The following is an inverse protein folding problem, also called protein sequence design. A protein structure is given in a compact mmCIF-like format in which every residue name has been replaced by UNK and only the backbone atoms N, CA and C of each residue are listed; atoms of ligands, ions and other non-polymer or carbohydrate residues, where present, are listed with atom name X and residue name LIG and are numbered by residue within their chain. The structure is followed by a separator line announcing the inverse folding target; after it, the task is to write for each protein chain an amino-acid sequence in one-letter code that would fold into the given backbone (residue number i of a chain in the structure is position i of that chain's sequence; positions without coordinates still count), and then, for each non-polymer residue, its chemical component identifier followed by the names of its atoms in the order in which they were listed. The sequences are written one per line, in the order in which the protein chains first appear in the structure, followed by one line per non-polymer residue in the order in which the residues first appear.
data_IF_504689475223
#
_entry.id   IF_504689475223
#
_cell.length_a   1.000
_cell.length_b   1.000
_cell.length_c   1.000
_cell.angle_alpha   90.00
_cell.angle_beta   90.00
_cell.angle_gamma   90.00
#
_symmetry.space_group_name_H-M   'P 1'
#
loop_
_entity.id
_entity.type
_entity.pdbx_description
1 polymer ?
#
# COMPACT_ATOMS: atom_id res chain seq x y z
N UNK A 1 -19.68 44.89 -74.45
CA UNK A 1 -17.91 44.08 -74.66
C UNK A 1 -17.36 44.52 -73.46
N UNK A 2 -17.37 43.86 -72.61
CA UNK A 2 -16.55 44.07 -71.21
C UNK A 2 -16.05 43.04 -70.94
N UNK A 3 -14.76 42.62 -70.97
CA UNK A 3 -14.03 41.12 -70.44
C UNK A 3 -14.05 40.85 -69.06
N UNK A 4 -14.83 40.59 -68.21
CA UNK A 4 -14.35 40.43 -66.65
C UNK A 4 -13.13 39.21 -66.61
N UNK A 5 -11.98 39.56 -66.46
CA UNK A 5 -10.78 38.69 -65.85
C UNK A 5 -10.40 38.01 -64.36
N UNK A 6 -10.90 36.91 -63.99
CA UNK A 6 -10.92 36.42 -62.83
C UNK A 6 -9.78 35.98 -62.44
N UNK A 7 -9.04 36.56 -61.28
CA UNK A 7 -7.48 36.10 -60.71
C UNK A 7 -7.83 35.15 -59.88
N UNK A 8 -7.63 34.51 -59.63
CA UNK A 8 -7.71 32.96 -58.55
C UNK A 8 -6.36 33.09 -58.01
N UNK A 9 -6.54 33.27 -56.87
CA UNK A 9 -5.86 33.44 -55.98
C UNK A 9 -5.36 32.07 -54.99
N UNK A 10 -4.31 31.41 -55.41
CA UNK A 10 -4.16 30.14 -54.70
C UNK A 10 -3.40 30.63 -53.68
N UNK A 11 -3.79 30.44 -52.63
CA UNK A 11 -3.24 30.45 -51.08
C UNK A 11 -2.50 28.95 -50.76
N UNK A 12 -1.41 29.03 -50.97
CA UNK A 12 -0.37 27.93 -50.47
C UNK A 12 -0.10 27.87 -48.76
N UNK A 13 -1.07 27.00 -48.37
CA UNK A 13 -0.83 26.81 -46.70
C UNK A 13 0.14 25.44 -46.33
N UNK A 14 1.10 26.48 -45.83
CA UNK A 14 2.51 25.79 -45.55
C UNK A 14 1.93 25.40 -43.55
N UNK A 15 1.55 24.13 -44.54
CA UNK A 15 1.45 23.28 -43.00
C UNK A 15 3.39 22.95 -42.25
N UNK A 16 3.23 23.65 -41.25
CA UNK A 16 3.96 23.88 -40.48
C UNK A 16 3.80 22.19 -39.54
N UNK A 17 4.58 21.10 -39.76
CA UNK A 17 4.84 20.27 -39.51
C UNK A 17 5.87 20.27 -37.92
N UNK A 18 5.39 20.57 -36.66
CA UNK A 18 5.76 20.55 -35.53
C UNK A 18 6.85 19.27 -35.22
N UNK A 19 7.85 19.01 -35.12
CA UNK A 19 8.23 18.05 -34.78
C UNK A 19 7.59 17.41 -33.95
N UNK A 20 7.46 15.91 -33.84
CA UNK A 20 7.00 15.22 -32.89
C UNK A 20 7.81 15.05 -32.04
N UNK A 21 8.47 15.77 -30.53
CA UNK A 21 9.40 15.12 -30.15
C UNK A 21 9.24 13.97 -29.75
N UNK A 22 10.01 12.54 -30.29
CA UNK A 22 10.40 11.41 -30.07
C UNK A 22 10.29 11.77 -28.56
N UNK A 23 9.86 10.84 -27.67
CA UNK A 23 10.17 10.60 -26.37
C UNK A 23 11.02 9.76 -26.75
N UNK A 24 12.12 9.99 -26.28
CA UNK A 24 13.59 9.11 -26.18
C UNK A 24 13.40 7.82 -25.26
N UNK A 25 13.15 6.94 -25.87
CA UNK A 25 12.89 5.19 -25.44
C UNK A 25 13.60 5.56 -23.57
N UNK A 26 12.72 5.24 -22.69
CA UNK A 26 13.36 5.56 -21.56
C UNK A 26 13.60 4.07 -21.27
N UNK A 27 15.27 4.02 -20.68
CA UNK A 27 16.03 3.14 -20.26
C UNK A 27 16.35 2.83 -18.97
N UNK A 28 15.89 1.62 -18.27
CA UNK A 28 15.78 0.86 -16.99
C UNK A 28 17.30 1.30 -16.48
N UNK A 29 17.60 2.55 -15.83
CA UNK A 29 19.06 2.67 -15.12
C UNK A 29 19.18 1.96 -14.07
N UNK A 30 21.05 1.61 -14.27
CA UNK A 30 21.31 0.25 -13.84
C UNK A 30 22.59 0.91 -12.70
N UNK A 31 22.45 -0.24 -11.95
CA UNK A 31 23.43 -0.23 -10.68
C UNK A 31 25.19 -0.74 -11.24
N UNK A 32 26.09 -0.59 -10.45
CA UNK A 32 27.41 -1.04 -11.21
C UNK A 32 27.60 -2.06 -11.20
N UNK A 33 26.77 -3.29 -10.55
CA UNK A 33 26.49 -4.66 -11.14
C UNK A 33 25.82 -4.61 -12.19
N UNK A 34 25.39 -4.00 -12.78
CA UNK A 34 24.22 -4.31 -14.12
C UNK A 34 22.77 -4.37 -14.20
N UNK A 35 22.04 -4.78 -12.76
CA UNK A 35 20.91 -4.94 -12.64
C UNK A 35 20.19 -3.82 -12.43
N UNK A 36 18.87 -3.76 -12.89
CA UNK A 36 17.76 -2.59 -12.84
C UNK A 36 18.29 -1.71 -11.17
N UNK A 37 18.47 -0.96 -11.53
CA UNK A 37 18.36 -0.02 -10.62
C UNK A 37 17.01 0.75 -9.91
N UNK A 38 16.55 -0.21 -8.57
CA UNK A 38 15.35 0.02 -7.79
C UNK A 38 15.80 1.10 -6.33
N UNK A 39 16.77 1.70 -6.20
CA UNK A 39 17.40 2.30 -5.16
C UNK A 39 16.34 3.67 -5.26
N UNK A 40 16.54 4.59 -4.13
CA UNK A 40 15.49 5.59 -3.96
C UNK A 40 14.25 5.61 -3.05
N UNK A 41 13.43 6.48 -2.62
CA UNK A 41 12.61 6.81 -1.79
C UNK A 41 11.20 6.84 -2.69
N UNK A 42 10.18 5.83 -1.97
CA UNK A 42 8.80 5.43 -3.38
C UNK A 42 7.75 4.98 -2.17
N UNK A 43 6.74 5.98 -2.80
CA UNK A 43 5.64 6.11 -1.82
C UNK A 43 4.67 5.21 -2.61
N UNK A 44 3.05 4.14 -2.23
CA UNK A 44 2.64 3.63 -2.06
C UNK A 44 0.99 4.28 -1.93
N UNK A 45 1.53 5.62 -1.66
CA UNK A 45 0.21 6.27 -0.64
C UNK A 45 -0.73 6.76 -2.05
N UNK A 46 -2.18 5.73 -2.59
CA UNK A 46 -2.90 6.44 -2.99
C UNK A 46 -4.39 5.82 -2.10
N UNK A 47 -6.01 6.82 -2.63
CA UNK A 47 -6.73 6.39 -2.16
C UNK A 47 -7.57 4.95 -2.36
N UNK A 48 -6.93 4.11 -3.57
CA UNK A 48 -7.08 2.72 -3.82
C UNK A 48 -7.17 1.68 -2.94
N UNK A 49 -7.80 0.98 -2.83
CA UNK A 49 -8.09 -0.04 -1.73
C UNK A 49 -7.49 -1.73 -2.08
N UNK A 50 -7.21 -2.72 -1.38
CA UNK A 50 -6.79 -3.86 -1.68
C UNK A 50 -7.98 -4.92 -2.45
N UNK A 51 -9.17 -4.50 -1.92
CA UNK A 51 -10.42 -5.46 -2.38
C UNK A 51 -11.45 -4.19 -2.79
N UNK A 52 -11.84 -4.70 -3.96
CA UNK A 52 -12.92 -3.44 -4.89
C UNK A 52 -14.02 -3.89 -4.08
N UNK A 53 -14.36 -2.20 -4.13
CA UNK A 53 -16.13 -2.11 -3.55
C UNK A 53 -16.83 -3.28 -4.42
N UNK A 54 -17.68 -3.99 -3.76
CA UNK A 54 -19.02 -4.92 -4.33
C UNK A 54 -19.44 -4.04 -5.30
N UNK A 55 -20.16 -2.38 -5.27
CA UNK A 55 -21.03 -2.10 -5.96
C UNK A 55 -19.98 -1.77 -7.77
N UNK A 56 -18.74 -2.14 -7.59
CA UNK A 56 -18.13 -2.31 -8.71
C UNK A 56 -18.12 -3.21 -10.15
N UNK A 57 -18.43 -4.65 -9.09
CA UNK A 57 -18.07 -5.95 -9.98
C UNK A 57 -16.75 -6.24 -10.12
N UNK A 58 -16.68 -6.59 -11.71
CA UNK A 58 -15.57 -7.34 -11.95
C UNK A 58 -14.95 -6.02 -12.83
N UNK A 59 -15.38 -4.56 -12.63
CA UNK A 59 -14.56 -3.72 -13.08
C UNK A 59 -13.57 -3.31 -12.23
N UNK A 60 -12.55 -3.56 -12.74
CA UNK A 60 -10.54 -3.47 -12.46
C UNK A 60 -10.23 -1.92 -12.97
N UNK A 61 -11.09 -1.28 -14.32
CA UNK A 61 -10.44 0.04 -14.32
C UNK A 61 -11.50 0.61 -14.83
N UNK A 62 -11.36 1.66 -14.71
CA UNK A 62 -12.46 2.93 -15.11
C UNK A 62 -11.93 4.10 -15.49
N UNK A 63 -12.60 4.80 -16.24
CA UNK A 63 -12.69 6.09 -16.98
C UNK A 63 -12.15 6.81 -16.24
N UNK A 64 -11.45 8.25 -16.61
CA UNK A 64 -10.94 9.42 -16.34
C UNK A 64 -11.99 10.03 -15.33
N UNK A 65 -13.35 10.01 -15.89
CA UNK A 65 -14.23 10.76 -15.26
C UNK A 65 -14.54 10.03 -13.80
N UNK A 66 -14.87 8.77 -14.05
CA UNK A 66 -15.09 8.19 -12.85
C UNK A 66 -14.37 8.07 -11.84
N UNK A 67 -12.88 7.99 -12.01
CA UNK A 67 -11.78 7.80 -11.41
C UNK A 67 -12.23 9.34 -10.35
N UNK A 68 -11.98 10.36 -11.10
CA UNK A 68 -12.48 11.56 -9.97
C UNK A 68 -13.19 11.85 -9.01
N UNK A 69 -14.38 11.17 -9.83
CA UNK A 69 -15.55 10.80 -9.41
C UNK A 69 -15.10 10.01 -7.93
N UNK A 70 -14.56 8.93 -8.14
CA UNK A 70 -14.19 8.00 -6.76
C UNK A 70 -12.98 8.54 -5.92
N UNK A 71 -11.89 9.50 -6.55
CA UNK A 71 -11.33 10.16 -5.47
C UNK A 71 -11.74 11.44 -4.59
N UNK A 72 -12.74 11.99 -5.23
CA UNK A 72 -13.75 12.99 -4.35
C UNK A 72 -14.58 12.33 -3.88
N UNK A 73 -15.00 11.19 -3.94
CA UNK A 73 -16.23 10.45 -2.60
C UNK A 73 -15.32 9.70 -1.61
N UNK A 74 -13.98 9.55 -2.13
CA UNK A 74 -13.30 8.71 -1.09
C UNK A 74 -13.22 9.34 0.38
N UNK A 75 -13.58 8.35 1.54
CA UNK A 75 -13.63 8.66 2.32
C UNK A 75 -12.66 9.06 3.09
N UNK A 76 -11.50 9.02 3.10
CA UNK A 76 -10.63 9.68 3.62
C UNK A 76 -9.91 10.79 3.11
N UNK A 77 -10.40 11.09 1.67
CA UNK A 77 -10.24 12.88 0.97
C UNK A 77 -11.45 13.72 1.55
N UNK A 78 -12.43 13.05 2.05
CA UNK A 78 -13.38 13.78 2.41
C UNK A 78 -13.68 13.85 4.06
N UNK A 79 -12.91 13.47 4.71
CA UNK A 79 -12.40 13.67 6.17
C UNK A 79 -11.35 14.30 5.97
N UNK A 80 -9.90 14.44 4.89
CA UNK A 80 -9.32 15.56 4.81
C UNK A 80 -9.30 16.51 4.38
N UNK A 81 -10.69 16.89 3.63
CA UNK A 81 -11.37 18.04 3.10
C UNK A 81 -11.93 18.57 4.16
N UNK A 82 -12.43 18.10 4.96
CA UNK A 82 -12.91 18.49 6.16
C UNK A 82 -12.50 19.41 7.16
N UNK A 83 -11.40 18.97 7.53
CA UNK A 83 -10.55 19.14 8.44
C UNK A 83 -9.30 20.42 8.07
N UNK A 84 -9.56 20.47 6.64
CA UNK A 84 -9.29 21.80 6.24
C UNK A 84 -9.82 23.00 6.09
N UNK A 85 -11.48 22.53 6.33
CA UNK A 85 -12.01 23.75 6.41
C UNK A 85 -11.79 24.72 6.72
N UNK A 86 -12.28 25.91 7.13
CA UNK A 86 -12.29 26.90 7.82
C UNK A 86 -12.90 26.52 9.14
N UNK A 87 -11.80 26.79 10.50
CA UNK A 87 -13.00 26.83 11.76
C UNK A 87 -13.77 27.57 11.80
N UNK A 88 -14.93 26.94 12.34
CA UNK A 88 -16.48 27.84 12.61
C UNK A 88 -16.49 28.17 13.82
N UNK A 89 -16.22 29.40 14.34
CA UNK A 89 -15.87 29.44 15.68
C UNK A 89 -17.13 29.67 16.68
N UNK A 90 -18.20 29.57 16.30
CA UNK A 90 -19.28 29.44 16.83
C UNK A 90 -20.03 28.18 16.69
N UNK A 91 -18.97 26.81 16.05
CA UNK A 91 -19.22 25.50 16.32
C UNK A 91 -18.95 24.77 17.66
N UNK A 92 -19.90 24.41 18.26
CA UNK A 92 -19.87 23.78 19.66
C UNK A 92 -18.90 22.61 19.72
N UNK A 93 -18.14 21.67 20.29
CA UNK A 93 -17.40 20.85 20.17
C UNK A 93 -18.90 19.40 20.05
N UNK A 94 -18.35 18.20 19.34
CA UNK A 94 -19.41 16.76 19.02
C UNK A 94 -19.42 16.75 21.01
N UNK A 95 -20.93 16.38 21.59
CA UNK A 95 -20.93 16.45 23.07
C UNK A 95 -21.44 14.72 23.05
N UNK A 96 -20.86 13.85 21.81
CA UNK A 96 -21.31 12.78 21.92
C UNK A 96 -20.16 11.58 21.76
N UNK A 97 -19.14 12.62 22.40
CA UNK A 97 -17.73 12.02 22.35
C UNK A 97 -17.22 11.29 21.33
N UNK A 98 -17.51 11.61 19.48
CA UNK A 98 -17.11 11.41 18.27
C UNK A 98 -16.44 12.72 17.61
N UNK A 99 -15.19 11.76 18.22
CA UNK A 99 -13.59 12.83 17.78
C UNK A 99 -13.42 12.67 16.25
N UNK A 100 -14.36 11.70 15.88
CA UNK A 100 -13.89 11.96 14.03
C UNK A 100 -13.87 13.37 13.03
N UNK A 101 -13.87 13.99 13.89
CA UNK A 101 -14.56 15.66 13.18
C UNK A 101 -12.73 15.89 13.32
N UNK A 102 -12.09 15.31 12.77
CA UNK A 102 -10.73 15.79 12.61
C UNK A 102 -9.31 14.70 13.45
N UNK A 103 -9.40 13.98 13.15
CA UNK A 103 -7.88 13.16 13.41
C UNK A 103 -7.00 14.11 12.42
N UNK A 104 -6.43 15.22 13.48
CA UNK A 104 -5.18 15.64 12.43
C UNK A 104 -4.59 14.96 11.30
N UNK A 105 -5.74 15.81 10.11
CA UNK A 105 -5.58 15.51 8.61
C UNK A 105 -3.82 16.20 8.11
N UNK A 106 -3.32 17.00 8.82
CA UNK A 106 -1.52 16.79 8.46
C UNK A 106 -0.70 15.96 8.69
N UNK A 107 -1.45 14.79 9.77
CA UNK A 107 -0.51 13.74 9.73
C UNK A 107 -0.47 12.57 8.83
N UNK A 108 -1.82 12.58 8.19
CA UNK A 108 -2.50 11.43 7.76
C UNK A 108 -2.05 11.53 5.92
N UNK A 109 -1.67 10.59 5.25
CA UNK A 109 -0.48 10.96 4.00
C UNK A 109 -1.88 9.45 3.11
N UNK A 110 -2.83 9.39 3.36
CA UNK A 110 -3.55 7.82 2.75
C UNK A 110 -3.41 8.00 1.18
N UNK A 111 -2.38 9.30 0.47
CA UNK A 111 -2.98 9.52 -0.88
C UNK A 111 -4.58 10.39 -1.17
N UNK A 112 -3.82 11.01 -2.31
CA UNK A 112 -5.58 11.54 -2.82
C UNK A 112 -6.02 11.10 -3.80
N UNK A 113 -5.19 10.34 -4.82
CA UNK A 113 -5.02 9.73 -6.62
C UNK A 113 -5.43 8.38 -6.35
N UNK A 114 -6.75 7.76 -6.80
CA UNK A 114 -6.74 6.58 -7.28
C UNK A 114 -5.33 5.92 -8.11
N UNK A 115 -4.92 4.60 -7.92
CA UNK A 115 -3.69 4.01 -8.61
C UNK A 115 -4.13 4.05 -10.03
N UNK A 116 -3.07 4.62 -10.70
CA UNK A 116 -2.95 4.42 -12.07
C UNK A 116 -1.46 3.54 -12.44
N UNK A 117 -1.89 2.32 -13.25
CA UNK A 117 -1.04 2.04 -13.92
C UNK A 117 -1.19 1.73 -15.42
N UNK A 118 0.05 2.05 -16.27
CA UNK A 118 -0.13 1.67 -17.74
C UNK A 118 -0.94 2.69 -18.24
N UNK A 119 -1.57 3.61 -17.67
CA UNK A 119 -2.43 4.13 -18.35
C UNK A 119 -3.85 4.36 -17.62
N UNK A 120 -4.05 3.38 -17.50
CA UNK A 120 -5.09 2.41 -16.21
C UNK A 120 -5.69 2.87 -15.04
N UNK A 121 -6.83 3.16 -14.85
CA UNK A 121 -6.92 4.10 -13.37
C UNK A 121 -7.41 2.11 -12.62
N UNK A 122 -7.23 2.14 -11.66
CA UNK A 122 -7.74 1.15 -10.96
C UNK A 122 -8.41 0.98 -9.54
N UNK A 123 -9.32 0.27 -9.65
CA UNK A 123 -10.62 -0.07 -8.67
C UNK A 123 -10.46 -0.77 -7.09
N UNK A 124 -9.00 -1.48 -7.58
CA UNK A 124 -8.44 -2.13 -6.32
C UNK A 124 -7.24 -2.71 -6.96
N UNK A 125 -6.64 -2.89 -5.49
CA UNK A 125 -5.24 -3.63 -5.74
C UNK A 125 -5.25 -4.86 -6.43
N UNK A 126 -6.61 -5.89 -6.05
CA UNK A 126 -6.38 -7.74 -6.60
C UNK A 126 -6.73 -7.09 -8.05
N UNK A 127 -5.92 -8.32 -8.72
CA UNK A 127 -5.85 -8.36 -9.94
C UNK A 127 -6.53 -9.54 -10.27
N UNK A 128 -6.20 -10.76 -9.94
CA UNK A 128 -6.97 -12.11 -9.72
C UNK A 128 -7.48 -12.79 -8.25
N UNK A 129 -8.49 -12.85 -8.00
CA UNK A 129 -9.60 -13.41 -8.87
C UNK A 129 -10.15 -11.51 -9.57
N UNK A 130 -10.69 -12.37 -10.62
CA UNK A 130 -11.47 -10.93 -11.30
C UNK A 130 -12.30 -10.62 -10.46
N UNK A 131 -13.21 -10.65 -9.39
CA UNK A 131 -13.69 -9.75 -8.63
C UNK A 131 -13.25 -9.50 -7.54
N UNK A 132 -11.98 -9.19 -7.71
CA UNK A 132 -11.20 -8.33 -7.44
C UNK A 132 -11.43 -8.65 -5.43
N UNK A 133 -11.77 -9.49 -4.69
CA UNK A 133 -12.27 -10.06 -4.06
C UNK A 133 -10.63 -11.34 -3.25
N UNK A 134 -9.95 -11.15 -2.03
CA UNK A 134 -9.31 -12.28 -1.39
C UNK A 134 -10.01 -13.50 -1.23
N UNK A 135 -9.52 -14.70 -2.13
CA UNK A 135 -10.43 -15.78 -2.13
C UNK A 135 -9.87 -16.92 -1.01
N UNK A 136 -11.07 -16.28 0.02
CA UNK A 136 -10.28 -16.77 1.60
C UNK A 136 -11.78 -18.28 1.74
N UNK A 137 -10.84 -19.52 1.65
CA UNK A 137 -11.39 -20.42 2.55
C UNK A 137 -12.29 -20.35 3.83
N UNK A 138 -13.83 -21.07 3.86
CA UNK A 138 -14.22 -20.98 5.39
C UNK A 138 -13.73 -20.56 6.55
N UNK A 139 -12.62 -21.85 6.61
CA UNK A 139 -11.34 -21.77 7.94
C UNK A 139 -10.82 -20.67 8.21
N UNK A 140 -10.78 -20.09 7.53
CA UNK A 140 -9.71 -18.53 7.18
C UNK A 140 -10.81 -17.20 7.64
N UNK A 141 -12.06 -17.60 7.24
CA UNK A 141 -13.13 -16.41 7.38
C UNK A 141 -13.90 -16.83 8.63
N UNK A 142 -13.49 -18.09 9.56
CA UNK A 142 -13.89 -18.47 10.74
C UNK A 142 -12.58 -17.77 11.65
N UNK A 143 -11.55 -17.95 11.48
CA UNK A 143 -10.35 -17.30 12.00
C UNK A 143 -10.54 -15.71 12.25
N UNK A 144 -10.68 -14.98 11.44
CA UNK A 144 -11.27 -13.71 11.43
C UNK A 144 -12.03 -13.64 12.74
N UNK A 145 -13.23 -13.94 12.93
CA UNK A 145 -14.38 -14.15 13.62
C UNK A 145 -14.04 -14.57 15.04
N UNK A 146 -12.87 -16.02 15.13
CA UNK A 146 -12.15 -15.95 16.33
C UNK A 146 -11.14 -15.33 17.05
N UNK A 147 -10.71 -13.89 15.83
CA UNK A 147 -9.44 -13.19 16.30
C UNK A 147 -9.86 -12.21 16.96
N UNK A 148 -11.22 -11.53 16.19
CA UNK A 148 -11.78 -10.51 16.69
C UNK A 148 -12.59 -10.40 18.38
N UNK A 149 -12.61 -11.60 18.71
CA UNK A 149 -13.08 -12.21 19.97
C UNK A 149 -12.52 -12.42 21.25
N UNK A 150 -10.73 -12.70 20.50
CA UNK A 150 -9.40 -13.34 21.32
C UNK A 150 -8.62 -12.27 21.90
N UNK A 151 -8.83 -11.15 21.29
CA UNK A 151 -7.89 -9.97 21.29
C UNK A 151 -8.68 -9.14 23.20
N UNK A 152 -7.77 -9.92 23.90
CA UNK A 152 -8.13 -9.17 25.54
C UNK A 152 -7.26 -8.24 26.06
N UNK A 153 -7.12 -7.83 27.24
CA UNK A 153 -6.77 -7.05 27.74
C UNK A 153 -5.51 -7.48 29.04
N UNK A 154 -5.31 -8.98 28.83
CA UNK A 154 -5.01 -9.31 30.32
C UNK A 154 -3.40 -8.66 30.63
N UNK A 155 -3.16 -8.88 29.55
CA UNK A 155 -1.17 -8.41 29.39
C UNK A 155 -1.06 -7.52 27.76
N UNK A 156 0.02 -7.31 27.82
CA UNK A 156 0.97 -6.54 26.22
C UNK A 156 0.62 -7.92 25.09
N UNK A 157 0.94 -8.89 25.80
CA UNK A 157 1.08 -10.21 24.64
C UNK A 157 -0.46 -10.16 23.67
N UNK A 158 -1.45 -9.61 24.41
CA UNK A 158 -2.76 -9.94 23.68
C UNK A 158 -3.34 -8.61 22.59
N UNK A 159 -2.27 -7.51 22.78
CA UNK A 159 -2.72 -6.49 22.36
C UNK A 159 -2.12 -6.54 20.70
N UNK A 160 -2.68 -5.97 19.60
CA UNK A 160 -2.16 -5.52 18.47
C UNK A 160 -0.07 -5.14 18.30
N UNK A 161 -0.07 -5.92 17.44
CA UNK A 161 1.45 -5.80 17.29
C UNK A 161 1.86 -4.57 16.80
N UNK A 162 1.37 -3.86 15.88
CA UNK A 162 1.62 -2.25 15.91
C UNK A 162 1.61 -1.25 17.33
N UNK A 163 0.18 -1.84 17.91
CA UNK A 163 0.29 -1.26 19.56
C UNK A 163 1.22 -1.36 20.20
N UNK A 164 2.00 -2.79 20.34
CA UNK A 164 3.76 -3.39 20.76
C UNK A 164 4.45 -2.50 20.23
N UNK A 165 4.17 -1.72 19.51
CA UNK A 165 5.55 -1.36 18.36
C UNK A 165 6.08 -2.34 18.15
N UNK A 166 5.72 -3.54 18.04
CA UNK A 166 6.99 -4.78 17.40
C UNK A 166 7.28 -4.46 15.66
N UNK A 167 5.88 -4.54 14.87
CA UNK A 167 6.03 -3.88 13.59
C UNK A 167 4.88 -2.96 13.30
N UNK A 168 5.34 -2.39 11.80
CA UNK A 168 3.82 -1.24 11.54
C UNK A 168 2.85 -1.84 11.57
N UNK A 169 1.64 -1.43 11.63
CA UNK A 169 0.39 -1.60 11.32
C UNK A 169 -0.42 -1.96 9.99
N UNK A 170 -1.12 -2.89 10.54
CA UNK A 170 -1.49 -3.69 8.99
C UNK A 170 -0.16 -4.56 8.32
N UNK A 171 -0.41 -4.26 7.36
CA UNK A 171 0.56 -4.96 6.21
C UNK A 171 1.67 -3.91 5.61
N UNK A 172 2.04 -2.44 6.60
CA UNK A 172 3.03 -1.43 5.77
C UNK A 172 4.43 -2.38 5.10
N UNK A 173 4.92 -2.94 6.35
CA UNK A 173 6.21 -4.05 6.49
C UNK A 173 6.37 -4.90 4.91
N UNK A 174 4.78 -5.46 5.29
CA UNK A 174 4.47 -6.49 4.33
C UNK A 174 4.81 -8.05 4.86
N UNK A 175 5.81 -8.72 3.85
CA UNK A 175 4.85 -9.40 2.40
C UNK A 175 3.76 -9.98 2.58
N UNK A 176 2.73 -9.11 1.93
CA UNK A 176 3.05 -8.48 0.66
C UNK A 176 2.70 -6.65 1.61
N UNK A 177 3.74 -5.91 0.96
CA UNK A 177 3.55 -4.32 0.99
C UNK A 177 1.93 -3.99 0.82
N UNK A 178 1.59 -3.27 1.82
CA UNK A 178 -0.15 -2.25 1.62
C UNK A 178 0.05 -1.32 2.35
N UNK A 179 -0.92 -0.30 1.51
CA UNK A 179 -1.05 0.81 1.55
C UNK A 179 -1.41 1.64 3.40
N UNK A 180 -1.33 2.29 3.83
CA UNK A 180 -1.80 2.03 5.58
C UNK A 180 -2.53 3.61 5.24
N UNK A 181 -2.77 4.30 6.57
CA UNK A 181 -3.26 5.55 6.90
C UNK A 181 -2.13 6.84 6.25
N UNK A 182 -1.00 6.64 6.69
CA UNK A 182 -0.09 7.16 6.67
C UNK A 182 1.28 6.45 7.16
N UNK A 183 2.72 6.77 6.34
CA UNK A 183 3.78 6.64 6.24
C UNK A 183 4.01 5.48 5.28
N UNK A 184 3.52 5.90 4.26
CA UNK A 184 3.57 5.48 3.02
C UNK A 184 5.01 5.28 2.38
N UNK A 185 5.86 5.63 2.72
CA UNK A 185 7.06 5.62 2.27
C UNK A 185 7.92 4.37 2.76
N UNK A 186 8.78 4.10 1.53
CA UNK A 186 10.08 3.10 1.34
C UNK A 186 10.86 3.40 1.58
N UNK A 187 12.40 3.38 1.55
CA UNK A 187 13.58 3.49 1.05
C UNK A 187 14.14 2.13 0.65
N UNK A 188 14.72 1.93 -0.65
CA UNK A 188 15.09 0.80 -1.61
C UNK A 188 16.54 1.43 -1.59
N UNK A 189 17.23 0.13 -1.16
CA UNK A 189 19.13 0.22 -0.96
C UNK A 189 18.98 -1.13 -1.45
N UNK A 190 20.15 -1.20 -2.35
CA UNK A 190 20.21 -2.64 -3.14
C UNK A 190 22.37 -2.66 -3.54
N UNK A 191 22.93 -3.84 -3.42
CA UNK A 191 24.35 -4.71 -3.43
C UNK A 191 24.21 -5.30 -4.16
N UNK A 192 24.56 -6.01 -4.16
CA UNK A 192 25.39 -7.41 -5.40
C UNK A 192 24.68 -8.58 -4.35
N UNK A 193 24.28 -8.73 -3.27
CA UNK A 193 23.98 -9.38 -2.12
C UNK A 193 22.85 -9.38 -1.37
N UNK A 194 22.27 -8.11 -1.69
CA UNK A 194 21.31 -7.83 -0.67
C UNK A 194 20.00 -6.68 -1.60
N UNK A 195 19.00 -6.43 -1.41
CA UNK A 195 18.17 -5.24 -0.83
C UNK A 195 17.49 -5.41 0.19
N UNK A 196 17.76 -3.98 0.81
CA UNK A 196 17.24 -3.75 1.66
C UNK A 196 15.82 -2.86 1.23
N UNK A 197 15.10 -3.15 1.66
CA UNK A 197 13.78 -2.07 2.15
C UNK A 197 13.64 -1.53 3.32
N UNK A 198 13.81 -0.65 3.74
CA UNK A 198 13.42 0.50 4.83
C UNK A 198 12.31 1.20 4.68
N UNK A 199 11.08 0.90 5.39
CA UNK A 199 9.93 0.85 5.78
C UNK A 199 9.71 2.03 6.53
N UNK A 200 8.84 3.47 6.57
CA UNK A 200 8.85 4.81 6.91
C UNK A 200 8.16 4.04 8.26
N UNK A 201 6.68 3.45 8.63
CA UNK A 201 6.08 3.19 9.39
C UNK A 201 7.02 2.33 10.23
N UNK A 202 7.27 2.49 11.66
CA UNK A 202 8.00 1.83 12.70
C UNK A 202 9.44 1.46 12.07
N UNK A 203 10.23 1.96 11.55
CA UNK A 203 11.00 1.63 10.76
C UNK A 203 11.66 0.14 10.57
N UNK A 204 10.56 -0.63 10.06
CA UNK A 204 10.98 -2.15 10.18
C UNK A 204 11.70 -2.19 8.66
N UNK A 205 12.57 -2.87 8.48
CA UNK A 205 13.77 -3.28 7.60
C UNK A 205 13.57 -4.53 7.32
N UNK A 206 13.09 -4.91 5.84
CA UNK A 206 13.35 -5.87 5.23
C UNK A 206 14.57 -6.11 4.78
N UNK A 207 15.30 -7.55 4.74
CA UNK A 207 16.43 -7.71 4.23
C UNK A 207 15.77 -8.77 2.89
N UNK A 208 16.31 -8.81 1.83
CA UNK A 208 16.14 -9.74 1.43
C UNK A 208 17.41 -9.98 0.62
N UNK A 209 17.45 -11.34 1.09
CA UNK A 209 18.99 -12.13 0.20
C UNK A 209 19.08 -12.44 -1.02
N UNK A 210 19.82 -12.21 -1.54
CA UNK A 210 20.04 -12.56 -3.15
C UNK A 210 20.58 -13.76 -3.52
N UNK A 211 20.08 -14.77 -4.21
CA UNK A 211 20.63 -15.87 -4.58
C UNK A 211 21.42 -17.06 -3.56
N UNK A 212 20.30 -16.81 -2.45
CA UNK A 212 20.53 -17.88 -0.72
C UNK A 212 19.50 -18.51 -0.82
N UNK A 213 19.61 -19.49 0.34
CA UNK A 213 19.14 -20.29 0.49
C UNK A 213 18.35 -19.62 1.51
N UNK A 214 16.59 -20.45 1.83
CA UNK A 214 15.94 -20.05 2.60
C UNK A 214 16.51 -20.46 4.14
N UNK A 215 15.84 -20.00 4.89
CA UNK A 215 16.50 -20.18 6.30
C UNK A 215 15.39 -21.25 6.96
N UNK A 216 16.23 -22.47 7.73
CA UNK A 216 15.35 -23.34 8.45
C UNK A 216 14.08 -23.11 8.94
N UNK A 217 12.86 -23.64 9.05
CA UNK A 217 11.21 -22.86 9.37
C UNK A 217 11.59 -23.12 10.75
N UNK A 218 12.36 -23.64 11.39
CA UNK A 218 12.84 -23.08 12.94
C UNK A 218 12.78 -21.65 13.42
N UNK A 219 12.90 -20.76 12.19
CA UNK A 219 13.09 -19.45 12.43
C UNK A 219 12.11 -18.73 11.60
N UNK A 220 11.21 -17.88 12.58
CA UNK A 220 10.34 -17.13 12.04
C UNK A 220 10.50 -15.83 12.43
N UNK A 221 11.18 -14.90 11.26
CA UNK A 221 10.82 -13.59 11.77
C UNK A 221 9.71 -12.78 11.37
N UNK A 222 9.44 -11.56 11.94
CA UNK A 222 8.47 -10.97 12.16
C UNK A 222 7.72 -10.61 10.46
N UNK A 223 8.74 -10.03 9.71
CA UNK A 223 8.44 -9.95 8.30
C UNK A 223 8.48 -11.15 7.41
N UNK A 224 8.53 -12.20 7.67
CA UNK A 224 9.04 -13.70 6.92
C UNK A 224 10.68 -13.69 6.71
N UNK A 225 10.88 -14.64 6.14
CA UNK A 225 12.55 -15.23 5.33
C UNK A 225 11.94 -14.86 3.71
N UNK A 226 12.92 -13.79 3.99
CA UNK A 226 13.17 -13.21 2.07
C UNK A 226 14.00 -13.64 1.54
N UNK A 227 14.23 -14.35 0.36
CA UNK A 227 15.16 -14.42 -0.20
C UNK A 227 14.68 -13.90 -1.60
N UNK A 228 15.54 -13.43 -2.90
CA UNK A 228 15.56 -12.89 -3.85
C UNK A 228 16.27 -13.24 -5.21
N UNK A 229 16.11 -13.12 -6.12
CA UNK A 229 16.84 -13.40 -7.51
C UNK A 229 16.65 -12.45 -8.71
N UNK A 230 17.49 -12.15 -9.48
CA UNK A 230 16.47 -11.06 -10.88
C UNK A 230 16.04 -11.94 -12.00
N UNK A 231 15.44 -11.52 -12.38
CA UNK A 231 14.38 -12.21 -13.82
C UNK A 231 14.60 -11.42 -14.72
N UNK A 232 15.64 -10.65 -15.79
CA UNK A 232 16.00 -9.53 -16.59
C UNK A 232 15.83 -7.87 -15.40
N UNK A 233 15.19 -7.70 -15.39
CA UNK A 233 14.84 -6.10 -15.30
C UNK A 233 14.28 -5.79 -13.74
N UNK A 234 13.49 -7.10 -13.53
CA UNK A 234 12.12 -7.32 -12.35
C UNK A 234 13.61 -8.52 -11.64
N UNK A 235 13.11 -7.66 -9.85
CA UNK A 235 13.53 -8.14 -8.60
C UNK A 235 12.42 -9.02 -7.97
N UNK A 236 12.89 -11.08 -8.29
CA UNK A 236 11.59 -11.41 -7.79
C UNK A 236 12.09 -11.85 -6.49
N UNK A 237 11.30 -11.60 -5.16
CA UNK A 237 10.94 -11.96 -3.73
C UNK A 237 10.05 -13.28 -3.79
N UNK A 238 10.71 -13.91 -2.94
CA UNK A 238 9.76 -15.30 -2.08
C UNK A 238 10.03 -15.21 -0.91
N UNK A 239 8.93 -14.95 0.06
CA UNK A 239 8.90 -14.79 1.62
C UNK A 239 8.05 -15.90 2.01
N UNK A 240 8.05 -16.35 3.16
CA UNK A 240 7.88 -17.72 3.87
C UNK A 240 8.62 -17.63 5.12
N UNK A 241 8.27 -18.40 6.07
CA UNK A 241 8.26 -18.79 7.33
C UNK A 241 7.98 -17.57 8.43
N UNK A 242 6.76 -16.95 7.85
CA UNK A 242 5.93 -15.91 8.65
C UNK A 242 6.00 -16.20 10.27
N UNK A 243 5.99 -15.35 11.33
CA UNK A 243 5.68 -15.62 12.69
C UNK A 243 4.57 -15.70 12.94
N UNK A 244 3.93 -16.63 13.61
CA UNK A 244 2.72 -16.98 13.65
C UNK A 244 1.70 -15.65 14.17
N UNK A 245 2.64 -14.91 14.94
CA UNK A 245 1.49 -13.42 15.54
C UNK A 245 1.19 -12.85 14.70
N UNK A 246 1.85 -12.80 13.54
CA UNK A 246 1.46 -11.63 12.47
C UNK A 246 0.56 -11.93 11.15
N UNK A 247 0.32 -13.26 12.25
CA UNK A 247 -1.09 -13.67 10.57
C UNK A 247 -2.12 -12.61 10.88
N UNK A 248 -2.57 -11.76 11.30
CA UNK A 248 -3.70 -10.66 11.12
C UNK A 248 -3.05 -9.51 11.13
N UNK A 249 -3.36 -8.76 10.20
CA UNK A 249 -2.78 -7.89 9.64
C UNK A 249 -4.42 -6.53 9.54
N UNK A 250 -4.35 -5.43 10.41
CA UNK A 250 -5.55 -4.71 10.07
C UNK A 250 -4.66 -3.30 9.87
N UNK A 251 -5.51 -2.60 8.61
CA UNK A 251 -5.52 -1.22 8.78
C UNK A 251 -7.00 -0.50 7.89
N UNK A 252 -6.90 1.01 7.70
CA UNK A 252 -8.09 1.09 7.73
C UNK A 252 -8.06 0.83 6.05
N UNK A 253 -7.02 0.43 5.06
CA UNK A 253 -7.79 -0.29 3.33
C UNK A 253 -7.29 -1.23 3.52
N UNK A 254 -7.37 -1.96 4.53
CA UNK A 254 -7.14 -3.73 3.78
C UNK A 254 -7.74 -4.42 5.44
N UNK A 255 -7.51 -5.38 5.43
CA UNK A 255 -7.85 -6.64 6.13
C UNK A 255 -7.52 -7.71 5.69
N UNK A 256 -6.11 -8.12 6.03
CA UNK A 256 -5.43 -9.67 5.68
C UNK A 256 -5.17 -10.68 7.11
N UNK A 257 -5.95 -12.29 6.50
CA UNK A 257 -5.48 -12.93 7.18
C UNK A 257 -4.07 -13.58 6.31
N UNK A 258 -3.15 -13.66 6.67
CA UNK A 258 -1.67 -14.12 5.92
C UNK A 258 -1.01 -15.75 7.27
N UNK A 259 -1.72 -16.56 7.11
CA UNK A 259 -0.93 -17.33 7.95
C UNK A 259 0.72 -18.14 7.78
N UNK A 260 1.37 -18.74 9.21
CA UNK A 260 2.60 -18.51 9.13
C UNK A 260 3.04 -19.51 8.08
N UNK A 261 2.06 -20.32 7.43
CA UNK A 261 2.47 -21.22 5.95
C UNK A 261 2.01 -20.81 4.98
N UNK A 262 1.76 -19.51 5.14
CA UNK A 262 1.75 -18.83 3.56
C UNK A 262 2.95 -18.26 2.73
N UNK A 263 2.80 -18.82 1.44
CA UNK A 263 4.15 -17.78 0.39
C UNK A 263 3.60 -16.26 -0.08
N UNK A 264 4.53 -16.10 -0.06
CA UNK A 264 4.41 -14.44 -1.47
C UNK A 264 5.25 -14.59 -1.84
N UNK A 265 5.11 -14.38 -3.41
CA UNK A 265 6.13 -13.98 -4.55
C UNK A 265 5.57 -12.48 -4.88
N UNK A 266 6.54 -11.50 -4.50
CA UNK A 266 6.65 -10.22 -4.94
C UNK A 266 7.90 -10.12 -6.13
N UNK A 267 7.34 -9.28 -7.21
CA UNK A 267 7.86 -8.58 -8.22
C UNK A 267 8.11 -6.98 -8.21
N UNK A 268 9.21 -6.82 -8.43
CA UNK A 268 8.94 -4.95 -8.37
C UNK A 268 9.80 -5.00 -9.70
N UNK A 269 9.36 -4.16 -10.68
CA UNK A 269 9.84 -3.81 -11.79
C UNK A 269 9.78 -2.53 -11.88
N UNK A 270 10.83 -1.66 -12.36
CA UNK A 270 10.85 -0.18 -13.11
C UNK A 270 10.15 -0.29 -13.90
N UNK A 271 9.13 0.35 -13.96
CA UNK A 271 8.32 0.60 -15.59
C UNK A 271 8.43 2.56 -15.67
N UNK A 272 9.46 2.97 -14.98
CA UNK A 272 9.05 4.26 -15.42
C UNK A 272 10.40 4.84 -14.59
N UNK A 273 10.58 6.24 -15.45
CA UNK A 273 12.01 7.46 -14.41
C UNK A 273 11.58 7.50 -12.68
N UNK A 274 10.54 7.80 -12.42
CA UNK A 274 9.81 7.95 -11.24
C UNK A 274 8.42 6.77 -10.91
N UNK A 275 8.54 5.51 -11.42
CA UNK A 275 7.70 4.54 -11.08
C UNK A 275 8.54 3.50 -10.71
N UNK A 276 7.72 2.54 -10.07
CA UNK A 276 8.23 0.99 -9.87
C UNK A 276 6.68 0.24 -9.56
N UNK A 277 6.86 -1.22 -10.65
CA UNK A 277 4.98 -1.53 -11.07
C UNK A 277 5.59 -2.83 -9.50
N UNK A 278 4.81 -2.43 -7.60
CA UNK A 278 4.97 -3.73 -7.33
C UNK A 278 3.94 -4.79 -7.46
N UNK A 279 4.11 -6.05 -7.78
CA UNK A 279 3.27 -6.91 -7.51
C UNK A 279 3.75 -8.24 -6.49
N UNK A 280 2.36 -9.11 -6.20
CA UNK A 280 2.44 -9.78 -5.72
C UNK A 280 1.84 -10.97 -5.36
N UNK A 281 2.00 -12.17 -5.95
CA UNK A 281 0.98 -13.11 -5.56
C UNK A 281 1.09 -14.06 -3.97
N UNK A 282 -0.18 -14.64 -3.74
CA UNK A 282 -0.16 -15.22 -2.15
C UNK A 282 -0.98 -16.46 -2.17
N UNK A 283 -0.01 -17.22 -1.86
CA UNK A 283 -0.49 -18.92 -1.94
C UNK A 283 -0.57 -19.08 -0.44
N UNK A 284 -1.72 -19.77 -0.59
CA UNK A 284 -1.77 -21.27 1.01
C UNK A 284 -3.10 -22.03 0.73
N UNK A 285 -2.77 -23.21 0.94
CA UNK A 285 -4.12 -24.02 0.86
C UNK A 285 -5.13 -24.15 1.41
N UNK A 286 -4.63 -24.05 2.92
CA UNK A 286 -5.60 -23.90 4.34
C UNK A 286 -6.39 -22.29 3.90
N UNK A 287 -6.20 -21.13 3.79
CA UNK A 287 -6.41 -20.20 3.81
C UNK A 287 -7.32 -20.08 2.33
N UNK A 288 -6.71 -19.99 1.38
CA UNK A 288 -7.24 -19.35 0.33
C UNK A 288 -7.72 -20.70 -0.97
N UNK A 289 -9.25 -20.70 -1.51
CA UNK A 289 -9.15 -21.38 -2.39
C UNK A 289 -8.39 -21.75 -3.54
N UNK A 290 -7.73 -20.45 -3.77
CA UNK A 290 -6.83 -20.61 -5.22
C UNK A 290 -5.98 -19.60 -4.36
N UNK A 291 -4.65 -19.41 -5.25
CA UNK A 291 -3.88 -18.20 -5.31
C UNK A 291 -4.53 -16.95 -5.83
N UNK A 292 -3.54 -15.64 -5.34
CA UNK A 292 -4.78 -14.41 -5.25
C UNK A 292 -3.42 -13.09 -5.85
N UNK A 293 -3.54 -12.58 -6.18
CA UNK A 293 -2.43 -11.62 -7.14
C UNK A 293 -2.87 -10.01 -7.45
N UNK A 294 -2.07 -9.51 -7.00
CA UNK A 294 -2.77 -7.79 -6.60
C UNK A 294 -0.78 -7.08 -7.27
N UNK A 295 -1.41 -5.88 -7.78
CA UNK A 295 -0.30 -4.90 -8.55
C UNK A 295 -0.79 -3.60 -7.77
N UNK A 296 0.48 -2.80 -7.18
CA UNK A 296 0.43 -1.25 -6.70
C UNK A 296 1.51 -0.29 -7.67
N UNK A 297 0.91 0.58 -7.89
CA UNK A 297 2.07 1.71 -8.18
C UNK A 297 3.22 2.04 -7.48
N UNK A 298 4.05 1.82 -7.22
CA UNK A 298 5.05 2.79 -6.41
C UNK A 298 5.78 4.16 -6.98
N UNK A 299 5.31 5.46 -6.15
CA UNK A 299 6.13 6.54 -6.78
C UNK A 299 7.33 6.95 -6.41
N UNK A 300 8.06 7.54 -7.08
CA UNK A 300 8.74 8.46 -6.41
C UNK A 300 8.32 9.81 -5.32
N UNK A 301 9.18 9.25 -3.95
CA UNK A 301 8.39 10.28 -2.98
C UNK A 301 9.33 11.42 -2.82
N UNK A 302 9.24 12.76 -2.57
CA UNK A 302 10.17 13.82 -2.42
C UNK A 302 10.71 13.94 -0.86
N UNK A 303 11.43 14.10 -0.83
CA UNK A 303 12.49 14.18 0.98
C UNK A 303 12.77 12.61 1.46
N UNK A 304 13.59 12.79 2.55
CA UNK A 304 14.10 11.59 3.26
C UNK A 304 12.90 11.02 3.89
N UNK A 305 12.94 9.63 4.74
CA UNK A 305 12.06 8.99 5.49
C UNK A 305 11.97 9.76 6.33
N UNK A 306 10.58 10.04 7.28
CA UNK A 306 10.83 10.83 8.55
C UNK A 306 10.97 9.67 9.18
N UNK A 307 11.44 9.64 10.84
CA UNK A 307 10.93 8.98 12.22
C UNK A 307 9.30 8.31 12.38
N UNK A 308 9.70 7.29 12.63
CA UNK A 308 8.37 7.05 13.43
C UNK A 308 8.77 6.66 14.48
N UNK A 309 8.77 7.25 15.94
CA UNK A 309 8.94 6.91 17.09
C UNK A 309 8.18 6.68 18.06
N UNK A 310 7.66 5.07 17.91
CA UNK A 310 6.62 4.27 18.27
C UNK A 310 6.17 4.11 19.50
N UNK A 311 7.96 4.04 20.30
CA UNK A 311 8.04 3.35 21.67
C UNK A 311 7.54 4.50 22.03
N UNK A 312 8.74 6.10 22.24
CA UNK A 312 8.58 7.30 22.96
C UNK A 312 7.32 7.63 22.64
N UNK A 313 6.49 7.45 22.04
CA UNK A 313 4.85 8.21 21.85
C UNK A 313 3.82 7.16 22.26
N UNK A 314 4.42 5.76 22.80
CA UNK A 314 3.71 4.87 23.23
C UNK A 314 2.85 5.30 24.33
N UNK A 315 1.96 5.96 25.19
CA UNK A 315 1.45 6.31 26.26
C UNK A 315 -0.11 5.07 26.21
N UNK A 316 -0.40 5.18 25.09
CA UNK A 316 -1.85 4.76 24.64
C UNK A 316 -1.88 3.12 25.33
N UNK A 317 -0.58 2.15 25.08
CA UNK A 317 -1.02 1.16 25.89
C UNK A 317 -0.77 0.77 26.78
N UNK A 318 -0.01 1.51 27.90
CA UNK A 318 -0.01 1.67 29.43
C UNK A 318 -1.59 2.10 29.71
N UNK A 319 -2.16 3.04 29.07
CA UNK A 319 -3.58 3.76 29.35
C UNK A 319 -4.70 2.49 28.79
N UNK A 320 -4.97 1.80 28.17
CA UNK A 320 -5.31 0.94 27.99
C UNK A 320 -5.60 -0.24 28.89
N UNK A 321 -4.51 -1.05 29.13
CA UNK A 321 -4.13 -1.99 30.04
C UNK A 321 -4.39 -1.65 31.20
N UNK A 322 -4.47 -0.16 32.25
CA UNK A 322 -4.55 0.47 33.14
C UNK A 322 -6.11 0.85 33.54
N UNK A 323 -6.96 0.58 31.95
CA UNK A 323 -8.32 1.04 31.99
C UNK A 323 -8.99 -0.48 32.05
N UNK A 324 -8.30 -1.61 31.52
CA UNK A 324 -8.74 -2.72 31.77
C UNK A 324 -8.84 -3.42 33.18
N UNK A 325 -7.88 -3.07 34.43
CA UNK A 325 -7.60 -2.94 35.13
C UNK A 325 -8.53 -2.29 36.45
N UNK A 326 -9.05 -1.43 36.00
CA UNK A 326 -10.42 -0.85 36.34
C UNK A 326 -11.63 -0.82 36.33
N UNK A 327 -11.58 -1.46 35.23
CA UNK A 327 -12.99 -2.32 34.70
C UNK A 327 -13.19 -3.51 35.53
N UNK A 328 -12.08 -4.34 36.02
CA UNK A 328 -12.05 -5.33 36.64
C UNK A 328 -12.47 -5.18 38.10
N UNK A 329 -11.71 -4.33 38.80
CA UNK A 329 -11.86 -3.84 40.09
C UNK A 329 -13.63 -3.61 40.15
N UNK A 330 -13.97 -2.90 39.26
CA UNK A 330 -15.37 -1.87 39.40
C UNK A 330 -16.35 -3.25 39.11
N UNK A 331 -16.03 -4.63 38.69
CA UNK A 331 -17.06 -5.45 38.36
C UNK A 331 -17.81 -4.81 36.79
N UNK A 332 -16.93 -4.09 36.19
CA UNK A 332 -17.95 -3.79 34.67
C UNK A 332 -17.66 -4.70 33.87
N UNK A 333 -16.76 -5.57 34.02
CA UNK A 333 -16.52 -6.97 32.69
C UNK A 333 -16.96 -7.95 33.31
#
# INVERSE_FOLDING_TARGET
MKSFLSTLLSGCFLLLQLPLLAQGDWEVPRTGSGVADLQGVWTSATVTTLERDPVLGDRLVVDVEEALRLEQTAALNVLTNADNAPSDPDRLPPTDGNTDAGYNAFWIDPGTKIAEIGGEYRTSFIVDPANGRIPYTAAARGAFLQYGQSSGYDGPEQRPLGERCIVGFGSSGGPPMLPVLYNNHYQIVQNESYVMILVEMNHDARIIRLNAERLPTKFSPWLGDSVGHWEGDTLVVETANFHPQQSFRFAIKHSLYLPSTAKVTERFTRTGPNEILYEFTVEDDGAYIQPWAAQIPMRTASGALYEYACHEGNYALPGILAGARREEREGLN
#
